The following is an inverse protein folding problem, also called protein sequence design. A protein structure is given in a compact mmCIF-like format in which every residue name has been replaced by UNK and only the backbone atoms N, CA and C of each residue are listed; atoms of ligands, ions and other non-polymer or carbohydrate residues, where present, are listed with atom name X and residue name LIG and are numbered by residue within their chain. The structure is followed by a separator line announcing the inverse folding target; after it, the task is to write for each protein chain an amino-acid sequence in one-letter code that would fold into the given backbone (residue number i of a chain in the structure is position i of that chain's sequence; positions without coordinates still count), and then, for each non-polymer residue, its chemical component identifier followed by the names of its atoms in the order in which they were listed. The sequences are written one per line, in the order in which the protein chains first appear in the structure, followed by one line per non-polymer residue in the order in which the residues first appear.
data_IF_228602722996
#
_entry.id   IF_228602722996
#
_cell.length_a   1.000
_cell.length_b   1.000
_cell.length_c   1.000
_cell.angle_alpha   90.00
_cell.angle_beta   90.00
_cell.angle_gamma   90.00
#
_symmetry.space_group_name_H-M   'P 1'
#
loop_
_entity.id
_entity.type
_entity.pdbx_description
1 polymer ?
#
# COMPACT_ATOMS: atom_id res chain seq x y z
N UNK A 1 -3.07 -10.25 -16.51
CA UNK A 1 -1.48 -11.66 -16.21
C UNK A 1 -1.88 -11.47 -14.88
N UNK A 2 -1.38 -12.77 -14.44
CA UNK A 2 -1.61 -13.71 -13.00
C UNK A 2 -0.83 -13.17 -12.13
N UNK A 3 -0.42 -11.65 -11.37
CA UNK A 3 0.69 -11.38 -11.00
C UNK A 3 0.43 -11.29 -9.30
N UNK A 4 0.73 -12.38 -8.88
CA UNK A 4 0.72 -12.81 -7.57
C UNK A 4 1.30 -11.87 -6.68
N UNK A 5 1.57 -10.82 -6.67
CA UNK A 5 1.45 -9.67 -5.42
C UNK A 5 1.06 -10.57 -4.11
N UNK A 6 1.76 -11.49 -3.74
CA UNK A 6 1.40 -11.95 -2.08
C UNK A 6 2.61 -11.92 -1.48
N UNK A 7 2.27 -11.37 0.00
CA UNK A 7 3.07 -11.67 1.10
C UNK A 7 4.24 -11.94 0.94
N UNK A 8 5.64 -11.86 1.17
CA UNK A 8 6.74 -11.92 1.47
C UNK A 8 7.81 -11.78 2.71
N UNK A 9 7.78 -11.00 3.35
CA UNK A 9 8.19 -10.14 4.03
C UNK A 9 7.56 -10.80 5.58
N UNK A 10 7.73 -10.59 6.87
CA UNK A 10 6.80 -10.70 8.38
C UNK A 10 6.20 -9.50 7.65
N UNK A 11 6.45 -8.23 7.62
CA UNK A 11 6.01 -6.74 7.56
C UNK A 11 4.81 -7.22 6.56
N UNK A 12 5.27 -7.80 5.66
CA UNK A 12 3.86 -7.69 4.61
C UNK A 12 2.55 -8.53 5.04
N UNK A 13 3.25 -9.40 5.37
CA UNK A 13 2.11 -10.70 6.36
C UNK A 13 1.45 -9.84 7.44
N UNK A 14 1.18 -8.74 7.92
CA UNK A 14 1.25 -7.72 9.21
C UNK A 14 0.13 -6.68 8.08
N UNK A 15 1.10 -6.28 7.17
CA UNK A 15 -0.17 -5.55 5.80
C UNK A 15 -0.79 -5.93 5.16
N UNK A 16 -0.60 -7.25 4.60
CA UNK A 16 -1.48 -7.35 3.71
C UNK A 16 -3.09 -7.77 3.72
N UNK A 17 -3.49 -8.78 5.20
CA UNK A 17 -4.52 -8.98 5.65
C UNK A 17 -5.38 -7.49 5.37
N UNK A 18 -5.01 -6.35 5.65
CA UNK A 18 -5.39 -4.97 5.82
C UNK A 18 -6.10 -4.38 4.41
N UNK A 19 -5.37 -5.14 3.59
CA UNK A 19 -5.75 -4.27 2.18
C UNK A 19 -6.80 -4.72 1.78
N UNK A 20 -7.82 -4.01 1.01
CA UNK A 20 -9.52 -4.50 0.75
C UNK A 20 -9.00 -5.12 -0.73
N UNK A 21 -9.80 -6.30 -0.47
CA UNK A 21 -9.63 -7.13 -1.22
C UNK A 21 -11.08 -7.14 -2.36
N UNK A 22 -10.83 -6.99 -3.91
CA UNK A 22 -11.95 -7.00 -4.46
C UNK A 22 -11.86 -8.21 -4.87
N UNK A 23 -13.30 -8.53 -5.44
CA UNK A 23 -13.70 -10.34 -5.50
C UNK A 23 -12.81 -11.36 -4.61
N UNK A 24 -12.24 -11.18 -3.34
CA UNK A 24 -11.42 -11.97 -2.65
C UNK A 24 -9.93 -12.31 -3.18
N UNK A 25 -9.53 -11.43 -4.22
CA UNK A 25 -8.32 -11.57 -4.86
C UNK A 25 -7.65 -9.71 -4.82
N UNK A 26 -6.68 -9.88 -4.50
CA UNK A 26 -5.41 -8.70 -4.46
C UNK A 26 -4.67 -8.04 -6.29
N UNK A 27 -5.75 -7.68 -7.54
CA UNK A 27 -4.75 -7.95 -8.46
C UNK A 27 -3.71 -7.03 -8.63
N UNK A 28 -2.37 -7.30 -8.99
CA UNK A 28 -1.70 -6.55 -9.42
C UNK A 28 -2.12 -5.23 -9.80
N UNK A 29 -2.82 -5.16 -11.37
CA UNK A 29 -3.56 -3.75 -11.30
C UNK A 29 -4.19 -3.09 -10.42
N UNK A 30 -4.56 -3.23 -9.59
CA UNK A 30 -5.12 -3.08 -8.50
C UNK A 30 -4.22 -2.00 -7.66
N UNK A 31 -2.91 -3.12 -6.83
CA UNK A 31 -1.71 -1.92 -6.60
C UNK A 31 -1.46 -0.66 -7.24
N UNK A 32 -1.80 -0.75 -8.62
CA UNK A 32 -0.91 -0.26 -9.42
C UNK A 32 -1.24 1.03 -9.72
N UNK A 33 -2.46 0.93 -9.63
CA UNK A 33 -3.30 2.52 -9.50
C UNK A 33 -3.49 3.11 -8.24
N UNK A 34 -3.51 4.58 -8.61
CA UNK A 34 -3.54 5.67 -7.90
C UNK A 34 -4.79 4.99 -6.30
N UNK A 35 -5.95 4.33 -6.82
CA UNK A 35 -6.57 3.98 -5.97
C UNK A 35 -5.64 2.81 -4.89
N UNK A 36 -4.97 2.21 -5.71
CA UNK A 36 -3.65 0.98 -5.03
C UNK A 36 -2.94 1.43 -3.88
N UNK A 37 -2.35 2.99 -4.24
CA UNK A 37 -1.82 3.12 -3.35
C UNK A 37 -2.11 3.92 -1.81
N UNK A 38 -3.58 4.45 -2.48
CA UNK A 38 -4.65 4.49 -1.12
C UNK A 38 -4.80 3.28 -0.28
N UNK A 39 -5.01 2.30 -0.72
CA UNK A 39 -5.35 1.14 -0.19
C UNK A 39 -4.16 0.14 0.61
N UNK A 40 -3.08 0.71 0.02
CA UNK A 40 -2.14 0.25 0.70
C UNK A 40 -1.35 0.92 2.12
N UNK A 41 -1.78 1.96 1.56
CA UNK A 41 -1.79 3.65 2.76
C UNK A 41 -2.50 3.31 3.71
N UNK A 42 -4.31 2.94 3.70
CA UNK A 42 -5.00 2.33 4.69
C UNK A 42 -4.54 0.83 5.06
N UNK A 43 -3.89 0.01 4.99
CA UNK A 43 -3.49 -0.73 5.27
C UNK A 43 -2.39 -1.19 6.03
N UNK A 44 -1.60 -0.34 5.81
CA UNK A 44 -0.07 0.11 6.50
C UNK A 44 -0.86 0.81 7.83
N UNK A 45 -1.51 1.83 8.00
CA UNK A 45 -2.22 2.88 8.72
C UNK A 45 -2.88 1.38 10.22
N UNK A 46 -3.87 0.62 9.16
CA UNK A 46 -4.70 -0.37 10.12
C UNK A 46 -3.71 -1.51 11.01
N UNK A 47 -2.65 -1.44 9.91
CA UNK A 47 -1.76 -2.87 10.79
C UNK A 47 -0.84 -1.80 11.95
N UNK A 48 -0.32 -0.47 12.27
CA UNK A 48 0.27 -0.31 12.83
C UNK A 48 -0.81 0.74 14.03
N UNK A 49 -2.07 0.78 14.00
CA UNK A 49 -3.13 1.30 14.56
C UNK A 49 -2.86 2.78 14.73
N UNK A 50 -1.98 3.07 13.37
CA UNK A 50 -1.34 4.76 13.20
C UNK A 50 -3.09 5.48 12.65
N UNK A 51 -2.81 7.29 12.56
CA UNK A 51 -4.08 8.12 12.02
C UNK A 51 -3.87 8.00 10.87
N UNK A 52 -4.91 7.57 9.71
CA UNK A 52 -4.88 7.80 8.28
C UNK A 52 -5.43 9.25 8.00
N UNK A 53 -4.62 10.06 7.88
CA UNK A 53 -5.57 11.84 7.79
C UNK A 53 -5.46 11.82 5.97
N UNK A 54 -4.91 10.56 5.26
CA UNK A 54 -5.12 11.29 4.07
C UNK A 54 -5.79 10.65 2.88
N UNK A 55 -6.07 10.66 2.38
CA UNK A 55 -7.47 10.48 1.44
C UNK A 55 -7.20 10.25 -0.38
N UNK A 56 -6.47 11.20 -0.72
CA UNK A 56 -5.67 10.83 -1.92
C UNK A 56 -4.65 10.69 -2.26
N UNK A 57 -4.06 10.06 -3.47
CA UNK A 57 -2.68 9.10 -4.03
C UNK A 57 -1.96 10.97 -3.99
N UNK A 58 -2.28 12.09 -4.34
CA UNK A 58 -0.92 12.80 -4.12
C UNK A 58 -0.62 13.37 -3.03
N UNK A 59 -1.61 13.10 -1.82
CA UNK A 59 -0.94 13.39 -0.52
C UNK A 59 -0.45 12.88 0.03
N UNK A 60 -0.66 11.36 -0.12
CA UNK A 60 -0.02 10.22 0.36
C UNK A 60 1.62 10.55 -0.67
N UNK A 61 1.84 10.99 -2.02
CA UNK A 61 3.33 10.65 -2.55
C UNK A 61 3.76 12.08 -1.73
N UNK A 62 2.72 13.20 -1.62
CA UNK A 62 3.90 14.40 -1.33
C UNK A 62 4.38 14.39 0.50
N UNK A 63 3.35 13.66 1.39
CA UNK A 63 3.91 13.09 2.77
C UNK A 63 4.95 11.97 2.64
N UNK A 64 4.70 11.47 1.74
CA UNK A 64 5.80 10.51 1.67
C UNK A 64 7.32 11.17 1.01
N UNK A 65 6.89 11.52 0.44
CA UNK A 65 8.30 12.20 -0.42
C UNK A 65 8.99 13.59 0.66
N UNK A 66 8.23 14.33 1.60
CA UNK A 66 8.36 14.90 2.00
C UNK A 66 9.02 14.18 3.77
N UNK A 67 9.33 13.11 3.51
CA UNK A 67 9.07 12.69 4.65
C UNK A 67 8.64 12.68 6.24
N UNK A 68 7.28 13.48 6.06
CA UNK A 68 6.75 14.05 7.29
C UNK A 68 5.41 13.37 7.34
N UNK A 69 5.14 11.68 7.11
CA UNK A 69 4.51 10.61 7.46
C UNK A 69 5.12 9.22 7.11
N UNK A 70 5.70 8.61 7.94
CA UNK A 70 6.16 7.29 8.14
C UNK A 70 5.16 6.31 7.89
N UNK A 71 4.04 6.17 7.62
CA UNK A 71 3.06 5.84 7.20
C UNK A 71 2.82 5.60 5.41
N UNK A 72 2.91 6.84 5.23
CA UNK A 72 2.95 7.27 3.47
C UNK A 72 4.62 6.75 2.96
N UNK A 73 5.41 6.89 3.79
CA UNK A 73 6.81 6.41 3.10
C UNK A 73 6.42 4.71 2.97
N UNK A 74 6.21 4.01 3.70
CA UNK A 74 6.04 2.92 3.97
C UNK A 74 5.37 2.53 2.83
N UNK A 75 3.88 3.12 2.45
CA UNK A 75 2.81 2.83 1.59
C UNK A 75 3.49 2.93 0.15
N UNK A 76 4.22 3.73 0.05
CA UNK A 76 4.87 4.03 -1.34
C UNK A 76 5.97 3.09 -1.31
N UNK A 77 6.66 3.06 -0.66
CA UNK A 77 7.85 1.89 -0.62
C UNK A 77 7.20 0.41 -1.21
N UNK A 78 6.25 -0.36 -0.32
CA UNK A 78 5.68 -0.90 -0.84
C UNK A 78 5.13 -1.26 -2.46
N UNK A 79 4.16 -0.01 -2.82
CA UNK A 79 3.78 0.30 -3.86
C UNK A 79 4.99 0.08 -5.03
N UNK A 80 6.20 0.53 -4.94
CA UNK A 80 7.61 0.69 -5.93
C UNK A 80 7.75 -0.23 -5.54
N UNK A 81 8.10 -1.41 -4.95
CA UNK A 81 8.30 -2.72 -4.28
C UNK A 81 7.37 -3.61 -5.50
N UNK A 82 6.12 -3.51 -5.30
CA UNK A 82 5.23 -4.05 -6.16
C UNK A 82 5.63 -3.82 -7.94
N UNK A 83 5.19 -2.64 -8.11
CA UNK A 83 5.88 -2.35 -9.51
C UNK A 83 7.37 -2.99 -9.55
N UNK A 84 8.34 -3.07 -9.05
CA UNK A 84 9.26 -3.77 -9.42
C UNK A 84 9.47 -5.38 -9.64
N UNK A 85 8.49 -6.14 -8.93
CA UNK A 85 7.97 -7.14 -9.20
C UNK A 85 7.43 -7.96 -10.59
N UNK A 86 7.40 -6.81 -11.18
CA UNK A 86 6.53 -7.05 -12.62
C UNK A 86 7.62 -7.13 -13.82
#
# INVERSE_FOLDING_TARGET
GHMDIGPRTPRDFEVFPHIEKLEGRISGEQILCGRGLVNLYRAVAKADAKPMPFTTPAEITAAALAKSDPVAEEALSLFVTCLGRT
#
